data_IF_068073979917
#
_entry.id   IF_068073979917
#
_cell.length_a   1.000
_cell.length_b   1.000
_cell.length_c   1.000
_cell.angle_alpha   90.00
_cell.angle_beta   90.00
_cell.angle_gamma   90.00
#
_symmetry.space_group_name_H-M   'P 1'
#
loop_
_entity.id
_entity.type
_entity.pdbx_description
1 polymer ?
#
# COMPACT_ATOMS: atom_id res chain seq x y z
N UNK A 1 11.46 15.80 18.84
CA UNK A 1 12.04 13.95 18.74
C UNK A 1 12.26 13.73 20.22
N UNK A 2 11.77 12.64 20.86
CA UNK A 2 12.48 11.91 22.06
C UNK A 2 13.69 12.65 22.26
N UNK A 3 14.65 12.49 23.82
CA UNK A 3 15.59 12.36 23.79
C UNK A 3 16.24 11.06 23.71
N UNK A 4 17.76 10.66 23.22
CA UNK A 4 18.75 9.70 23.67
C UNK A 4 17.91 8.67 25.18
N UNK A 5 18.04 9.76 25.92
CA UNK A 5 18.19 9.11 27.16
C UNK A 5 16.43 8.44 27.26
N UNK A 6 15.15 9.48 26.89
CA UNK A 6 13.62 9.50 27.13
C UNK A 6 13.83 7.76 26.05
N UNK A 7 14.49 7.66 25.25
CA UNK A 7 13.82 6.39 24.22
C UNK A 7 14.96 5.70 24.99
N UNK A 8 16.02 4.88 25.47
CA UNK A 8 16.75 4.45 26.50
C UNK A 8 15.83 4.19 28.23
N UNK A 9 15.45 4.99 28.86
CA UNK A 9 14.82 4.63 29.64
C UNK A 9 12.90 4.03 29.61
N UNK A 10 13.22 4.13 28.03
CA UNK A 10 11.82 3.52 27.60
C UNK A 10 12.10 1.77 27.13
N UNK A 11 13.08 1.55 26.76
CA UNK A 11 13.77 0.04 26.47
C UNK A 11 13.86 -0.47 27.63
N UNK A 12 14.50 0.56 28.47
CA UNK A 12 14.95 -0.35 30.31
C UNK A 12 13.74 -0.13 30.68
N UNK A 13 12.33 -0.05 30.93
CA UNK A 13 10.88 -0.45 31.59
C UNK A 13 10.44 -1.07 30.57
N UNK A 14 10.78 -1.57 29.56
CA UNK A 14 10.16 -2.54 28.40
C UNK A 14 10.94 -3.96 28.53
N UNK A 15 12.15 -3.66 29.25
CA UNK A 15 13.13 -4.94 29.79
C UNK A 15 13.67 -5.47 27.92
N UNK A 16 14.25 -4.54 26.92
CA UNK A 16 14.60 -4.99 25.76
C UNK A 16 15.84 -4.33 25.12
N UNK A 17 16.74 -4.01 26.64
CA UNK A 17 17.85 -3.46 26.06
C UNK A 17 18.58 -4.09 24.79
N UNK A 18 18.60 -4.97 24.69
CA UNK A 18 19.07 -6.11 23.62
C UNK A 18 19.08 -5.72 22.16
N UNK A 19 17.57 -5.10 21.95
CA UNK A 19 16.74 -4.79 20.74
C UNK A 19 17.36 -2.60 20.62
N UNK A 20 17.39 -2.44 21.72
CA UNK A 20 18.32 -0.99 21.62
C UNK A 20 19.36 -0.82 21.26
N UNK A 21 20.37 -1.72 21.78
CA UNK A 21 21.52 -2.15 21.63
C UNK A 21 21.92 -2.04 19.98
N UNK A 22 20.88 -3.58 19.57
CA UNK A 22 20.72 -3.51 17.91
C UNK A 22 20.73 -2.56 17.22
N UNK A 23 19.82 -1.71 17.75
CA UNK A 23 19.04 -0.39 16.29
C UNK A 23 19.92 0.53 16.58
N UNK A 24 20.59 0.79 17.63
CA UNK A 24 22.12 1.79 17.60
C UNK A 24 23.22 1.27 16.82
N UNK A 25 23.61 -0.04 16.78
CA UNK A 25 24.84 -0.62 16.17
C UNK A 25 24.30 -0.31 14.85
N UNK A 26 23.19 -0.93 14.24
CA UNK A 26 22.59 -0.72 13.39
C UNK A 26 22.55 1.07 12.25
N UNK A 27 22.21 1.93 13.69
CA UNK A 27 22.37 3.33 13.05
C UNK A 27 23.75 3.60 12.82
N UNK A 28 24.54 3.40 13.74
CA UNK A 28 26.03 3.67 13.71
C UNK A 28 26.53 3.14 12.64
N UNK A 29 26.28 1.58 11.92
CA UNK A 29 26.88 1.42 10.85
C UNK A 29 26.24 2.04 9.90
N UNK A 30 25.15 2.65 10.02
CA UNK A 30 24.46 3.61 8.27
C UNK A 30 25.44 4.41 8.13
N UNK A 31 25.32 5.23 9.73
CA UNK A 31 26.40 6.51 9.08
C UNK A 31 27.75 6.16 9.00
N UNK A 32 28.12 5.29 9.42
CA UNK A 32 29.92 4.64 9.13
C UNK A 32 30.00 4.60 7.71
N UNK A 33 28.40 4.10 6.64
CA UNK A 33 29.11 3.54 5.72
C UNK A 33 28.88 5.14 4.33
N UNK A 34 28.28 5.88 5.14
CA UNK A 34 27.68 7.24 4.47
C UNK A 34 28.99 8.17 4.45
N UNK A 35 29.39 8.12 5.27
CA UNK A 35 30.53 9.22 6.07
C UNK A 35 31.85 8.60 6.79
N UNK A 36 32.84 9.40 6.76
CA UNK A 36 34.08 9.02 7.06
C UNK A 36 34.06 8.80 8.92
N UNK A 37 33.13 8.90 9.63
CA UNK A 37 33.06 8.54 11.09
C UNK A 37 33.58 7.23 11.57
N UNK A 38 34.16 6.68 12.25
CA UNK A 38 34.57 5.78 13.40
C UNK A 38 33.12 5.75 14.14
N UNK A 39 32.98 4.30 14.34
CA UNK A 39 32.03 3.56 15.06
C UNK A 39 32.00 4.90 16.70
N UNK A 40 32.96 5.50 17.03
CA UNK A 40 32.38 5.89 18.48
C UNK A 40 32.04 7.46 18.25
N UNK A 41 33.11 8.29 16.84
CA UNK A 41 32.17 9.15 16.92
C UNK A 41 31.13 9.30 16.00
N UNK A 42 30.41 7.98 15.47
CA UNK A 42 29.17 8.05 14.81
C UNK A 42 28.09 7.91 16.09
N UNK A 43 28.20 7.31 17.02
CA UNK A 43 27.25 6.63 18.17
C UNK A 43 27.34 8.23 18.58
N UNK A 44 27.97 9.61 19.11
CA UNK A 44 28.13 10.63 20.00
C UNK A 44 27.60 11.49 19.20
N UNK A 45 28.15 11.31 17.64
CA UNK A 45 26.99 12.57 16.96
C UNK A 45 25.16 11.68 17.18
N UNK A 46 25.27 10.61 16.88
CA UNK A 46 23.68 9.89 16.80
C UNK A 46 23.28 10.43 17.99
N UNK A 47 23.78 10.88 19.14
CA UNK A 47 23.19 10.77 20.94
C UNK A 47 23.31 12.52 20.49
N UNK A 48 23.82 13.36 19.80
CA UNK A 48 23.74 14.54 19.36
C UNK A 48 22.56 15.26 19.04
N UNK A 49 22.59 14.32 17.95
CA UNK A 49 21.38 14.67 16.92
C UNK A 49 19.83 13.70 17.30
N UNK A 50 19.71 12.91 18.51
CA UNK A 50 18.42 12.71 18.71
C UNK A 50 17.99 11.63 18.03
N UNK A 51 18.58 10.39 17.85
CA UNK A 51 18.51 9.22 16.64
C UNK A 51 18.46 9.57 15.38
N UNK A 52 18.18 10.81 15.06
CA UNK A 52 18.57 11.07 13.59
C UNK A 52 19.08 11.18 12.71
N UNK A 53 19.61 9.60 12.42
CA UNK A 53 20.65 9.33 11.21
C UNK A 53 20.67 10.11 10.06
N UNK A 54 19.30 11.06 9.61
CA UNK A 54 19.50 11.79 8.85
C UNK A 54 19.80 13.43 8.98
N UNK A 55 19.67 13.66 9.70
CA UNK A 55 20.19 15.00 10.45
C UNK A 55 21.53 15.04 10.71
N UNK A 56 22.29 13.73 11.53
CA UNK A 56 23.24 13.53 11.07
C UNK A 56 24.90 13.20 9.89
N UNK A 57 24.25 13.04 8.44
CA UNK A 57 24.57 13.23 7.67
C UNK A 57 24.40 14.26 6.94
N UNK A 58 23.39 14.74 6.93
CA UNK A 58 23.06 16.74 6.60
C UNK A 58 24.23 17.48 7.45
N UNK A 59 24.01 17.24 8.51
CA UNK A 59 25.44 17.78 9.11
C UNK A 59 26.82 17.99 9.07
N UNK A 60 27.37 16.70 8.50
CA UNK A 60 28.49 16.37 7.61
C UNK A 60 28.89 16.58 6.08
N UNK A 61 27.43 16.57 5.28
CA UNK A 61 27.58 16.98 4.40
C UNK A 61 27.45 18.71 4.44
N UNK A 62 27.03 19.23 5.49
CA UNK A 62 27.06 20.64 5.60
C UNK A 62 25.91 21.71 4.82
N UNK A 63 24.92 20.52 4.73
CA UNK A 63 23.59 21.01 4.35
C UNK A 63 22.85 21.23 5.41
N UNK A 64 22.07 22.86 4.77
CA UNK A 64 21.49 23.65 6.13
C UNK A 64 20.09 22.33 5.97
N UNK A 65 19.23 22.51 7.32
CA UNK A 65 18.05 21.24 7.49
C UNK A 65 16.98 22.51 6.78
N UNK A 66 16.57 22.33 5.86
CA UNK A 66 15.23 23.53 5.54
C UNK A 66 14.06 22.76 6.41
N UNK A 67 13.79 23.71 7.61
CA UNK A 67 12.50 23.83 7.99
C UNK A 67 11.68 23.65 7.29
N UNK A 68 10.65 22.75 7.54
CA UNK A 68 9.35 22.54 6.70
C UNK A 68 8.18 23.55 7.10
N UNK A 69 7.70 24.68 6.42
CA UNK A 69 6.94 25.85 7.05
C UNK A 69 5.98 25.23 7.98
N UNK A 70 5.91 26.21 9.00
CA UNK A 70 4.71 25.69 10.23
C UNK A 70 3.27 26.20 9.39
N UNK A 71 2.52 24.74 9.27
CA UNK A 71 1.73 25.56 8.25
C UNK A 71 0.52 25.94 9.23
N UNK A 72 -0.09 26.85 8.70
CA UNK A 72 -1.40 27.46 9.39
C UNK A 72 -2.73 26.38 9.77
N UNK A 73 -3.13 26.83 10.57
CA UNK A 73 -4.75 26.05 11.04
C UNK A 73 -5.75 25.91 9.66
N UNK A 74 -5.40 27.05 8.50
CA UNK A 74 -6.71 26.81 7.92
C UNK A 74 -5.41 26.04 6.50
N UNK A 75 -4.51 26.10 6.70
CA UNK A 75 -3.82 25.17 5.47
C UNK A 75 -4.10 23.68 5.92
N UNK A 76 -4.25 23.51 7.06
CA UNK A 76 -4.27 21.71 7.43
C UNK A 76 -5.53 21.77 7.52
N UNK A 77 -6.73 22.28 7.63
CA UNK A 77 -7.91 22.32 7.79
C UNK A 77 -8.32 21.67 5.81
N UNK A 78 -7.45 22.48 5.10
CA UNK A 78 -7.39 22.62 3.73
C UNK A 78 -6.83 21.38 3.38
N UNK A 79 -5.96 20.87 3.83
CA UNK A 79 -4.75 19.40 3.41
C UNK A 79 -5.71 18.25 3.58
N UNK A 80 -6.68 18.47 5.21
CA UNK A 80 -7.93 17.29 5.38
C UNK A 80 -9.12 17.37 4.69
N UNK A 81 -9.53 18.20 3.77
CA UNK A 81 -10.52 18.72 2.99
C UNK A 81 -10.00 17.99 1.75
N UNK A 82 -9.06 18.09 1.17
CA UNK A 82 -8.55 17.56 0.38
C UNK A 82 -8.55 16.00 -0.11
N UNK A 83 -7.76 15.85 1.54
CA UNK A 83 -7.45 14.33 1.85
C UNK A 83 -8.75 13.65 1.63
N UNK A 84 -9.85 13.97 2.10
CA UNK A 84 -11.30 13.43 2.34
C UNK A 84 -12.17 13.42 0.95
N UNK A 85 -11.73 14.78 -0.02
CA UNK A 85 -12.41 14.55 -0.97
C UNK A 85 -11.70 13.36 -2.28
N UNK A 86 -10.14 13.59 -1.70
CA UNK A 86 -9.75 12.09 -2.58
C UNK A 86 -10.05 10.75 -2.04
N UNK A 87 -10.17 10.69 -1.16
CA UNK A 87 -10.60 9.35 -0.59
C UNK A 87 -11.87 9.21 -1.25
N UNK A 88 -13.00 10.37 -1.17
CA UNK A 88 -14.48 10.05 -0.89
C UNK A 88 -14.49 9.56 -3.11
N UNK A 89 -13.69 10.41 -3.87
CA UNK A 89 -13.38 10.33 -5.10
C UNK A 89 -13.20 8.59 -5.66
N UNK A 90 -12.09 8.68 -4.80
CA UNK A 90 -11.28 7.00 -4.92
C UNK A 90 -12.62 6.15 -5.16
N UNK A 91 -13.62 5.92 -3.86
CA UNK A 91 -14.09 5.04 -3.31
C UNK A 91 -15.60 5.02 -4.44
N UNK A 92 -15.95 6.03 -4.84
CA UNK A 92 -16.85 6.12 -5.83
C UNK A 92 -16.58 5.59 -7.40
N UNK A 93 -15.21 6.24 -7.76
CA UNK A 93 -14.56 5.78 -8.87
C UNK A 93 -14.54 3.89 -8.83
N UNK A 94 -14.23 3.17 -7.30
CA UNK A 94 -13.95 2.23 -7.19
C UNK A 94 -15.37 1.48 -7.38
N UNK A 95 -16.47 1.93 -7.07
CA UNK A 95 -17.81 1.44 -6.45
C UNK A 95 -18.58 1.13 -8.21
N UNK A 96 -18.27 2.66 -9.05
CA UNK A 96 -18.92 2.24 -10.31
C UNK A 96 -18.07 1.35 -11.37
N UNK A 97 -16.52 1.39 -11.10
CA UNK A 97 -15.95 0.51 -11.69
C UNK A 97 -16.33 -1.24 -11.38
N UNK A 98 -16.76 -1.54 -10.18
CA UNK A 98 -17.32 -2.70 -9.61
C UNK A 98 -18.08 -3.19 -10.01
N UNK A 99 -19.31 -2.17 -9.98
CA UNK A 99 -20.85 -2.03 -10.95
C UNK A 99 -21.04 -2.63 -12.36
N UNK A 100 -19.83 -1.78 -13.00
CA UNK A 100 -19.90 -1.78 -14.91
C UNK A 100 -19.45 -3.66 -14.70
N UNK A 101 -18.13 -3.63 -13.96
CA UNK A 101 -18.32 -5.03 -14.26
C UNK A 101 -19.25 -5.99 -13.57
N UNK A 102 -20.11 -6.16 -12.90
CA UNK A 102 -21.00 -6.63 -12.69
C UNK A 102 -22.10 -7.00 -13.61
N UNK A 103 -22.26 -5.73 -13.84
CA UNK A 103 -23.33 -5.60 -15.10
C UNK A 103 -22.62 -6.67 -16.50
N UNK A 104 -21.58 -6.23 -16.72
CA UNK A 104 -21.06 -7.39 -17.72
C UNK A 104 -20.44 -8.60 -17.66
N UNK A 105 -20.52 -9.26 -16.45
CA UNK A 105 -20.57 -10.20 -15.92
C UNK A 105 -22.00 -11.07 -16.38
N UNK A 106 -23.04 -10.14 -15.52
CA UNK A 106 -24.28 -10.95 -15.95
C UNK A 106 -24.78 -10.66 -17.31
N UNK A 107 -24.76 -9.66 -18.16
CA UNK A 107 -25.13 -10.12 -19.36
C UNK A 107 -24.15 -11.19 -19.84
N UNK A 108 -23.09 -11.53 -19.63
CA UNK A 108 -21.73 -12.24 -20.61
C UNK A 108 -22.95 -13.93 -20.46
N UNK A 109 -23.49 -14.09 -18.89
CA UNK A 109 -24.34 -15.20 -18.26
C UNK A 109 -25.32 -15.62 -18.90
N UNK A 110 -26.03 -14.49 -18.64
CA UNK A 110 -27.11 -14.31 -19.89
C UNK A 110 -26.91 -14.64 -21.34
N UNK A 111 -26.19 -14.02 -21.83
CA UNK A 111 -25.76 -14.31 -23.29
C UNK A 111 -25.35 -16.11 -23.39
N UNK A 112 -24.72 -16.92 -22.75
CA UNK A 112 -24.12 -18.04 -22.80
C UNK A 112 -25.40 -18.70 -22.63
N UNK A 113 -26.13 -18.38 -21.44
CA UNK A 113 -27.35 -19.10 -21.18
C UNK A 113 -28.44 -19.69 -22.33
N UNK A 114 -28.39 -18.66 -22.75
CA UNK A 114 -29.30 -18.15 -24.34
C UNK A 114 -28.39 -19.49 -25.52
N UNK A 115 -27.36 -18.72 -26.09
CA UNK A 115 -26.59 -19.82 -26.71
C UNK A 115 -26.60 -21.27 -26.17
N UNK A 116 -26.60 -21.81 -25.39
CA UNK A 116 -26.89 -22.90 -24.28
C UNK A 116 -28.49 -23.96 -24.62
N UNK A 117 -29.10 -22.90 -24.97
CA UNK A 117 -30.90 -23.21 -25.00
C UNK A 117 -30.97 -23.50 -26.52
N UNK A 118 -30.17 -22.61 -27.06
CA UNK A 118 -30.45 -22.38 -28.76
C UNK A 118 -29.93 -23.94 -29.30
N UNK A 119 -28.52 -24.06 -28.72
CA UNK A 119 -27.67 -25.23 -29.49
C UNK A 119 -28.87 -26.68 -28.67
N UNK A 120 -29.27 -26.42 -27.18
CA UNK A 120 -30.29 -27.30 -26.98
C UNK A 120 -31.60 -27.80 -27.85
N UNK A 121 -31.90 -26.29 -28.25
CA UNK A 121 -33.12 -26.71 -29.63
C UNK A 121 -33.18 -27.14 -30.61
N UNK A 122 -31.29 -26.65 -30.80
CA UNK A 122 -31.10 -26.93 -32.63
C UNK A 122 -31.25 -28.64 -32.08
N UNK A 123 -30.46 -29.42 -31.05
CA UNK A 123 -29.89 -30.89 -30.93
C UNK A 123 -31.75 -31.77 -31.25
N UNK A 124 -32.46 -30.92 -30.37
CA UNK A 124 -33.87 -31.59 -29.88
C UNK A 124 -34.24 -31.60 -31.48
N UNK A 125 -34.81 -30.20 -32.51
CA UNK A 125 -35.39 -30.65 -33.44
C UNK A 125 -34.35 -31.61 -34.61
N UNK A 126 -33.64 -31.53 -34.68
CA UNK A 126 -32.19 -32.35 -35.40
C UNK A 126 -32.86 -33.91 -34.98
N UNK A 127 -32.90 -34.22 -33.52
CA UNK A 127 -33.27 -35.64 -33.26
C UNK A 127 -34.65 -35.77 -33.51
N UNK A 128 -35.70 -35.04 -33.43
CA UNK A 128 -36.94 -35.27 -33.72
C UNK A 128 -37.21 -35.51 -35.26
N UNK A 129 -36.02 -34.55 -36.38
CA UNK A 129 -36.13 -34.98 -37.21
C UNK A 129 -35.65 -36.31 -37.97
N UNK A 130 -34.51 -36.35 -37.82
CA UNK A 130 -34.11 -38.32 -37.96
C UNK A 130 -35.09 -39.10 -37.53
N UNK A 131 -35.97 -39.16 -36.13
CA UNK A 131 -36.73 -39.86 -35.65
C UNK A 131 -38.14 -40.27 -37.09
N UNK A 132 -38.23 -38.81 -37.43
CA UNK A 132 -39.41 -38.83 -38.61
C UNK A 132 -39.06 -39.52 -40.13
N UNK A 133 -37.53 -39.53 -40.14
CA UNK A 133 -37.30 -40.24 -41.43
C UNK A 133 -37.10 -41.83 -41.35
N UNK A 134 -37.11 -42.07 -40.44
CA UNK A 134 -36.45 -43.93 -39.74
C UNK A 134 -38.29 -44.21 -39.63
N UNK A 135 -39.16 -43.52 -39.29
CA UNK A 135 -40.73 -44.15 -39.28
C UNK A 135 -41.54 -44.13 -40.60
N UNK A 136 -40.71 -43.07 -42.08
CA UNK A 136 -40.99 -43.14 -43.61
C UNK A 136 -40.27 -44.11 -44.28
N UNK A 137 -39.13 -44.79 -43.57
CA UNK A 137 -38.77 -45.65 -44.22
C UNK A 137 -39.23 -47.09 -43.99
N UNK A 138 -39.65 -47.51 -42.85
CA UNK A 138 -39.90 -48.78 -43.00
C UNK A 138 -41.84 -49.19 -43.46
#
# INVERSE_FOLDING_TARGET
MPSYEDIRERFEKEGKLEFFQQGIDDACNKIARQTDYDNETALTKLKEHNMDITSVVRDWIGVETIEKPKRTSNQMVFDEFRSFLDTASLDYYKKKELEEKKQIYVEKLRESAKKELEKRKEESMKSAQLNTIIEDSK
#
